data_IF_771003328541
#
_entry.id   IF_771003328541
#
_cell.length_a   1.000
_cell.length_b   1.000
_cell.length_c   1.000
_cell.angle_alpha   90.00
_cell.angle_beta   90.00
_cell.angle_gamma   90.00
#
_symmetry.space_group_name_H-M   'P 1'
#
loop_
_entity.id
_entity.type
_entity.pdbx_description
1 polymer ?
#
# COMPACT_ATOMS: atom_id res chain seq x y z
N UNK A 1 18.06 -8.84 22.57
CA UNK A 1 17.97 -10.06 21.95
C UNK A 1 17.14 -10.66 22.01
N UNK A 2 16.30 -11.01 22.65
CA UNK A 2 14.31 -11.72 22.71
C UNK A 2 13.79 -10.99 21.94
N UNK A 3 13.17 -9.53 21.95
CA UNK A 3 12.67 -8.78 20.95
C UNK A 3 12.81 -9.01 19.61
N UNK A 4 14.12 -9.17 19.19
CA UNK A 4 14.82 -9.37 17.79
C UNK A 4 14.16 -10.45 17.63
N UNK A 5 14.31 -11.98 18.27
CA UNK A 5 13.83 -13.08 18.43
C UNK A 5 11.90 -13.24 18.01
N UNK A 6 11.29 -12.41 19.08
CA UNK A 6 9.88 -12.43 19.04
C UNK A 6 9.52 -12.04 17.44
N UNK A 7 10.10 -10.62 16.93
CA UNK A 7 9.76 -9.92 15.72
C UNK A 7 10.29 -10.89 14.91
N UNK A 8 11.03 -11.98 14.59
CA UNK A 8 11.65 -13.03 13.75
C UNK A 8 10.28 -13.84 13.49
N UNK A 9 10.31 -14.22 14.50
CA UNK A 9 9.17 -15.23 14.88
C UNK A 9 7.92 -14.84 14.48
N UNK A 10 7.65 -13.55 14.55
CA UNK A 10 6.31 -13.04 14.64
C UNK A 10 6.31 -12.88 13.00
N UNK A 11 7.35 -12.29 12.17
CA UNK A 11 7.33 -12.29 10.50
C UNK A 11 7.21 -14.20 9.70
N UNK A 12 7.65 -14.55 10.41
CA UNK A 12 7.64 -15.60 9.92
C UNK A 12 5.97 -16.24 9.61
N UNK A 13 5.91 -16.11 10.74
CA UNK A 13 4.25 -16.86 11.26
C UNK A 13 3.14 -15.77 10.30
N UNK A 14 3.30 -14.72 10.77
CA UNK A 14 2.08 -13.56 9.94
C UNK A 14 2.50 -13.42 8.35
N UNK A 15 3.63 -13.36 7.87
CA UNK A 15 3.64 -13.59 6.32
C UNK A 15 3.16 -14.78 5.61
N UNK A 16 3.08 -16.35 6.60
CA UNK A 16 1.72 -16.97 5.65
C UNK A 16 0.56 -16.97 5.86
N UNK A 17 -0.41 -16.03 6.58
CA UNK A 17 -1.44 -15.29 7.04
C UNK A 17 -1.43 -14.66 6.13
N UNK A 18 -0.65 -13.69 5.83
CA UNK A 18 -0.82 -12.57 4.57
C UNK A 18 -1.15 -13.05 3.25
N UNK A 19 -0.30 -13.82 3.08
CA UNK A 19 -0.22 -14.58 2.20
C UNK A 19 -1.43 -14.95 1.70
N UNK A 20 -2.18 -15.62 2.58
CA UNK A 20 -3.89 -16.05 2.62
C UNK A 20 -4.76 -15.11 2.24
N UNK A 21 -4.32 -13.52 2.73
CA UNK A 21 -5.30 -12.82 2.62
C UNK A 21 -4.93 -12.15 1.12
N UNK A 22 -4.37 -12.74 0.48
CA UNK A 22 -4.14 -11.96 -1.14
C UNK A 22 -2.90 -11.12 -0.86
N UNK A 23 -1.69 -11.09 0.36
CA UNK A 23 -0.82 -10.02 0.08
C UNK A 23 0.28 -11.01 -0.39
N UNK A 24 1.12 -9.61 -0.91
CA UNK A 24 2.32 -10.49 -1.56
C UNK A 24 3.63 -9.77 -1.61
N UNK A 25 4.35 -10.22 -1.45
CA UNK A 25 5.72 -9.22 -1.31
C UNK A 25 6.13 -8.21 -2.34
N UNK A 26 6.65 -6.98 -2.16
CA UNK A 26 7.11 -6.25 -3.98
C UNK A 26 8.15 -6.93 -4.52
N UNK A 27 8.70 -8.01 -3.87
CA UNK A 27 9.80 -8.95 -5.19
C UNK A 27 9.17 -9.76 -6.04
N UNK A 28 7.49 -9.87 -5.70
CA UNK A 28 7.01 -11.42 -6.60
C UNK A 28 6.35 -10.19 -7.87
N UNK A 29 6.62 -8.73 -7.49
CA UNK A 29 6.05 -7.83 -9.14
C UNK A 29 6.79 -7.03 -9.79
N UNK A 30 7.92 -6.32 -9.25
CA UNK A 30 9.30 -5.81 -9.71
C UNK A 30 9.51 -6.15 -10.78
N UNK A 31 9.98 -7.69 -10.52
CA UNK A 31 10.62 -8.22 -12.14
C UNK A 31 9.38 -7.92 -13.07
N UNK A 32 8.04 -8.26 -13.46
CA UNK A 32 7.43 -8.16 -14.31
C UNK A 32 6.97 -6.59 -14.70
N UNK A 33 7.13 -5.53 -13.47
CA UNK A 33 6.50 -4.86 -13.96
C UNK A 33 8.24 -3.91 -14.61
N UNK A 34 9.39 -4.19 -14.37
CA UNK A 34 10.40 -3.82 -14.75
C UNK A 34 10.34 -4.26 -16.57
N UNK A 35 10.02 -5.25 -16.25
CA UNK A 35 10.15 -6.19 -17.83
C UNK A 35 9.29 -5.59 -19.29
N UNK A 36 7.92 -4.86 -17.97
CA UNK A 36 7.32 -4.25 -19.24
C UNK A 36 7.52 -2.46 -19.57
N UNK A 37 8.05 -2.03 -18.53
CA UNK A 37 8.55 -0.80 -18.15
C UNK A 37 9.91 -0.36 -19.38
N UNK A 38 10.32 -1.70 -19.82
CA UNK A 38 11.46 -1.47 -20.88
C UNK A 38 11.41 -1.99 -21.81
N UNK A 39 9.75 -2.70 -22.23
CA UNK A 39 9.35 -2.94 -23.44
C UNK A 39 8.49 -1.30 -23.85
N UNK A 40 8.51 -0.48 -23.16
CA UNK A 40 8.13 1.09 -23.46
C UNK A 40 5.99 0.74 -23.10
N UNK A 41 5.90 -0.06 -21.93
CA UNK A 41 4.74 -0.47 -21.99
C UNK A 41 3.80 0.71 -20.75
N UNK A 42 2.87 0.59 -20.92
CA UNK A 42 2.28 1.43 -19.28
C UNK A 42 2.01 0.68 -18.39
N UNK A 43 1.83 0.89 -17.32
CA UNK A 43 1.24 0.01 -16.32
C UNK A 43 0.73 1.01 -15.33
N UNK A 44 -0.84 0.41 -14.87
CA UNK A 44 -1.47 1.24 -13.75
C UNK A 44 -0.74 0.03 -12.39
N UNK A 45 -1.03 1.62 -11.36
CA UNK A 45 -0.48 0.91 -10.24
C UNK A 45 -2.25 1.73 -9.64
N UNK A 46 -2.39 1.25 -8.34
CA UNK A 46 -3.59 1.11 -7.45
C UNK A 46 -3.07 1.50 -6.29
N UNK A 47 -3.16 2.56 -5.68
CA UNK A 47 -2.65 3.35 -4.48
C UNK A 47 -4.14 2.70 -3.53
N UNK A 48 -3.93 2.15 -2.54
CA UNK A 48 -4.80 2.41 -1.85
C UNK A 48 -4.60 2.36 -0.38
N UNK A 49 -5.03 3.10 0.58
CA UNK A 49 -4.92 3.53 1.99
C UNK A 49 -6.33 3.28 2.81
N UNK A 50 -6.32 2.21 3.56
CA UNK A 50 -7.57 1.40 4.35
C UNK A 50 -7.39 1.03 5.46
N UNK A 51 -7.98 1.04 6.58
CA UNK A 51 -7.97 0.44 7.77
C UNK A 51 -7.08 1.23 8.77
N UNK A 52 -6.56 2.43 8.27
CA UNK A 52 -6.50 3.37 9.46
C UNK A 52 -6.54 4.44 9.07
N UNK A 53 -6.49 5.91 9.18
CA UNK A 53 -7.29 7.14 9.29
C UNK A 53 -6.94 7.80 7.65
N UNK A 54 -7.93 8.48 7.40
CA UNK A 54 -7.71 9.15 5.68
C UNK A 54 -7.41 8.19 4.66
N UNK A 55 -8.77 7.13 5.20
CA UNK A 55 -8.82 6.15 3.84
C UNK A 55 -9.21 6.54 2.46
N UNK A 56 -8.90 6.32 1.53
CA UNK A 56 -8.65 6.47 0.38
C UNK A 56 -7.94 5.71 -0.88
N UNK A 57 -8.29 6.27 -2.39
CA UNK A 57 -7.47 4.95 -3.45
C UNK A 57 -7.22 6.50 -4.62
N UNK A 58 -5.79 5.72 -4.82
CA UNK A 58 -5.00 6.38 -6.11
C UNK A 58 -4.83 5.84 -7.16
N UNK A 59 -5.05 6.03 -8.90
CA UNK A 59 -4.34 5.48 -9.82
C UNK A 59 -3.54 6.22 -10.37
N UNK A 60 -2.66 5.39 -10.48
CA UNK A 60 -1.22 5.85 -11.32
C UNK A 60 -0.89 5.58 -12.37
N UNK A 61 -0.46 5.75 -13.35
CA UNK A 61 0.13 5.45 -14.67
C UNK A 61 1.50 5.40 -14.43
N UNK A 62 2.10 4.70 -15.20
CA UNK A 62 3.53 4.65 -15.31
C UNK A 62 4.13 3.87 -16.63
N UNK A 63 5.06 4.54 -17.17
CA UNK A 63 5.99 4.48 -18.44
C UNK A 63 7.39 5.15 -18.18
N UNK A 64 7.87 4.23 -19.35
CA UNK A 64 8.99 4.47 -19.61
C UNK A 64 9.46 5.89 -20.21
N UNK A 65 8.49 6.07 -20.92
CA UNK A 65 8.21 7.38 -21.71
C UNK A 65 7.97 8.79 -21.44
N UNK A 66 6.68 8.31 -20.56
CA UNK A 66 5.94 9.21 -19.58
C UNK A 66 5.90 9.39 -18.51
N UNK A 67 7.25 8.63 -17.90
CA UNK A 67 7.02 9.22 -16.34
C UNK A 67 6.15 8.34 -15.58
N UNK A 68 5.54 8.96 -14.64
CA UNK A 68 4.57 8.47 -13.53
C UNK A 68 3.82 9.49 -13.35
N UNK A 69 2.50 9.67 -14.05
CA UNK A 69 1.38 10.26 -13.92
C UNK A 69 0.48 10.11 -12.85
N UNK A 70 -0.32 10.97 -11.99
CA UNK A 70 -1.64 10.92 -11.59
C UNK A 70 -2.79 10.89 -12.06
N UNK A 71 -3.78 9.78 -12.47
CA UNK A 71 -4.62 9.81 -12.71
C UNK A 71 -5.53 10.43 -11.97
N UNK A 72 -5.76 9.79 -10.94
CA UNK A 72 -7.10 9.62 -9.66
C UNK A 72 -6.38 9.80 -8.46
N UNK A 73 -6.48 10.90 -7.30
CA UNK A 73 -6.32 10.74 -5.91
C UNK A 73 -7.55 11.16 -4.91
N UNK A 74 -8.47 10.18 -4.69
CA UNK A 74 -9.87 10.46 -4.26
C UNK A 74 -9.85 9.93 -2.70
N UNK A 75 -10.05 10.62 -1.89
CA UNK A 75 -10.44 11.16 0.02
C UNK A 75 -11.42 10.14 -0.59
N UNK A 76 -11.66 9.09 1.10
CA UNK A 76 -12.87 8.48 1.27
C UNK A 76 -13.44 9.62 1.92
N UNK A 77 -13.40 10.12 2.78
CA UNK A 77 -13.91 11.30 3.45
C UNK A 77 -14.93 12.40 2.70
N UNK A 78 -14.85 12.72 1.29
CA UNK A 78 -15.22 13.76 0.21
C UNK A 78 -16.65 12.67 -0.38
N UNK A 79 -16.48 11.61 0.25
CA UNK A 79 -17.98 10.57 -0.78
C UNK A 79 -18.56 10.34 0.79
N UNK A 80 -18.07 10.26 2.03
CA UNK A 80 -18.88 9.68 2.73
C UNK A 80 -19.07 10.71 4.10
N UNK A 81 -18.77 11.85 3.72
CA UNK A 81 -18.55 13.14 5.01
C UNK A 81 -18.33 12.72 6.27
N UNK A 82 -17.71 11.49 6.63
CA UNK A 82 -16.97 11.41 7.71
C UNK A 82 -15.50 11.87 7.96
N UNK A 83 -15.01 12.52 8.70
CA UNK A 83 -13.34 13.07 8.49
C UNK A 83 -12.75 12.03 9.04
N UNK A 84 -11.84 11.46 8.57
CA UNK A 84 -10.79 10.87 8.83
C UNK A 84 -11.22 9.48 8.86
N UNK A 85 -12.14 9.13 7.55
CA UNK A 85 -12.48 7.50 7.83
C UNK A 85 -11.56 6.75 7.24
N UNK A 86 -11.49 5.84 8.24
CA UNK A 86 -10.72 4.78 8.42
C UNK A 86 -11.16 3.47 8.10
N UNK A 87 -12.44 3.18 7.51
CA UNK A 87 -13.00 2.15 6.75
C UNK A 87 -12.45 2.20 5.20
N UNK A 88 -12.48 0.62 4.77
CA UNK A 88 -12.08 0.33 3.26
C UNK A 88 -13.28 1.38 2.59
N UNK A 89 -12.24 2.16 1.35
CA UNK A 89 -12.54 3.15 1.12
C UNK A 89 -13.36 2.65 -0.46
N UNK A 90 -14.57 2.25 0.06
CA UNK A 90 -15.25 2.02 -1.53
C UNK A 90 -15.73 2.72 -2.32
N UNK A 91 -15.74 4.03 -2.01
CA UNK A 91 -16.62 4.90 -2.81
C UNK A 91 -15.51 5.37 -4.05
N UNK A 92 -14.32 5.79 -3.17
CA UNK A 92 -12.71 6.08 -3.75
C UNK A 92 -12.81 5.22 -4.86
N UNK A 93 -12.60 3.72 -4.10
CA UNK A 93 -12.11 2.90 -5.13
C UNK A 93 -12.86 2.71 -6.52
N UNK A 94 -14.17 2.83 -6.25
CA UNK A 94 -15.48 2.78 -7.35
C UNK A 94 -15.19 3.59 -8.38
N UNK A 95 -14.70 4.96 -7.83
CA UNK A 95 -14.60 6.45 -8.92
C UNK A 95 -13.00 5.78 -9.78
N UNK A 96 -12.75 5.24 -9.58
CA UNK A 96 -11.17 4.49 -10.30
C UNK A 96 -12.01 3.68 -11.57
N UNK A 97 -13.06 3.07 -11.62
CA UNK A 97 -13.42 2.39 -12.65
C UNK A 97 -13.61 2.80 -14.07
N UNK A 98 -13.83 3.88 -14.44
CA UNK A 98 -14.05 4.54 -15.43
C UNK A 98 -12.59 4.81 -16.18
N UNK A 99 -11.54 5.17 -15.27
CA UNK A 99 -10.10 5.17 -16.00
C UNK A 99 -9.76 3.60 -16.43
N UNK A 100 -10.06 2.37 -15.37
CA UNK A 100 -9.24 1.10 -15.37
C UNK A 100 -10.68 0.93 -16.86
N UNK A 101 -11.43 0.77 -16.87
CA UNK A 101 -12.19 0.35 -17.41
C UNK A 101 -11.83 1.18 -18.83
N UNK A 102 -11.52 2.06 -19.27
CA UNK A 102 -11.03 3.00 -20.45
C UNK A 102 -9.39 1.96 -21.29
N UNK A 103 -8.84 1.60 -20.33
CA UNK A 103 -7.84 1.46 -20.22
C UNK A 103 -7.23 -0.10 -20.67
N UNK A 104 -8.45 -1.25 -20.13
CA UNK A 104 -8.60 -2.59 -20.64
C UNK A 104 -9.47 -2.41 -22.25
N UNK A 105 -10.27 -1.68 -22.35
CA UNK A 105 -10.91 -1.44 -23.22
C UNK A 105 -9.26 -0.99 -24.65
N UNK A 106 -8.92 0.12 -24.58
CA UNK A 106 -7.73 0.02 -25.19
C UNK A 106 -6.60 -1.11 -25.51
N UNK A 107 -7.23 -2.67 -24.90
CA UNK A 107 -5.93 -3.37 -24.43
C UNK A 107 -4.98 -3.11 -24.19
N UNK A 108 -4.24 -1.82 -23.28
CA UNK A 108 -3.27 -1.02 -22.85
C UNK A 108 -2.56 -1.73 -21.76
N UNK A 109 -3.95 -2.48 -21.14
CA UNK A 109 -3.58 -3.45 -19.95
C UNK A 109 -4.40 -4.47 -20.11
N UNK A 110 -3.92 -5.94 -18.86
CA UNK A 110 -4.92 -6.52 -18.54
C UNK A 110 -5.06 -6.48 -17.00
N UNK A 111 -6.74 -6.93 -16.72
CA UNK A 111 -7.20 -6.76 -15.23
C UNK A 111 -6.68 -7.65 -14.39
N UNK A 112 -6.07 -9.10 -14.57
CA UNK A 112 -5.38 -9.78 -13.80
C UNK A 112 -4.58 -10.07 -13.81
N UNK A 113 -3.30 -9.03 -14.79
CA UNK A 113 -1.61 -9.36 -15.02
C UNK A 113 -1.18 -7.96 -14.70
N UNK A 114 -2.33 -6.80 -14.90
CA UNK A 114 -1.16 -5.59 -15.45
C UNK A 114 -1.58 -4.34 -14.03
N UNK A 115 -2.72 -4.75 -13.53
CA UNK A 115 -2.99 -3.64 -12.47
C UNK A 115 -2.30 -3.91 -10.89
N UNK A 116 -1.41 -3.33 -10.38
CA UNK A 116 -0.47 -3.88 -9.33
C UNK A 116 -1.35 -2.92 -8.36
N UNK A 117 -2.11 -3.49 -7.20
CA UNK A 117 -2.38 -2.94 -6.17
C UNK A 117 -1.28 -2.41 -4.77
N UNK A 118 -1.61 -1.41 -4.22
CA UNK A 118 -0.57 -0.74 -3.43
C UNK A 118 -1.07 -0.83 -2.21
N UNK A 119 -1.03 -1.51 -1.02
CA UNK A 119 -0.94 -0.92 -0.07
C UNK A 119 0.12 -0.31 0.79
N UNK A 120 -0.20 0.93 1.13
CA UNK A 120 0.51 2.02 1.53
C UNK A 120 0.78 1.83 2.86
N UNK A 121 1.19 0.48 3.70
CA UNK A 121 1.56 0.58 4.86
C UNK A 121 2.34 -0.90 4.60
N UNK A 122 3.15 -1.06 5.79
CA UNK A 122 3.35 -2.70 5.94
C UNK A 122 3.65 -2.86 7.14
N UNK A 123 2.31 -3.41 7.50
CA UNK A 123 1.79 -3.61 8.35
C UNK A 123 2.32 -4.65 9.17
N UNK A 124 2.89 -5.76 8.26
CA UNK A 124 3.93 -6.84 9.16
C UNK A 124 5.30 -6.74 9.82
N UNK A 125 5.48 -5.61 9.31
CA UNK A 125 6.82 -5.10 9.93
C UNK A 125 6.30 -4.07 11.23
N UNK A 126 5.25 -3.27 10.85
CA UNK A 126 4.69 -2.60 12.28
C UNK A 126 4.37 -3.70 13.10
N UNK A 127 3.85 -4.74 12.70
CA UNK A 127 3.22 -5.78 13.77
C UNK A 127 4.87 -6.33 14.58
N UNK A 128 5.69 -6.61 13.78
CA UNK A 128 6.83 -7.23 14.04
C UNK A 128 7.62 -6.12 15.12
N UNK A 129 7.32 -5.20 15.00
CA UNK A 129 7.90 -3.59 15.98
C UNK A 129 7.32 -3.87 16.98
N UNK A 130 6.07 -3.67 16.82
CA UNK A 130 5.20 -3.82 18.40
C UNK A 130 5.57 -5.10 19.12
N UNK A 131 5.56 -6.54 18.50
CA UNK A 131 5.83 -7.58 19.21
C UNK A 131 7.48 -7.10 19.56
N UNK A 132 8.13 -6.90 19.12
CA UNK A 132 9.58 -6.45 19.58
C UNK A 132 9.77 -5.70 21.04
N UNK A 133 9.22 -4.55 20.57
CA UNK A 133 8.72 -3.42 22.35
C UNK A 133 8.28 -4.00 23.19
N UNK A 134 7.21 -4.84 23.00
CA UNK A 134 6.48 -5.38 24.22
C UNK A 134 7.19 -6.30 24.32
N UNK A 135 7.94 -7.30 23.93
CA UNK A 135 8.96 -8.22 24.26
C UNK A 135 10.37 -7.74 25.48
N UNK A 136 10.58 -5.88 24.60
CA UNK A 136 11.84 -5.39 25.28
C UNK A 136 11.49 -4.68 26.68
N UNK A 137 10.09 -4.64 26.65
CA UNK A 137 9.53 -3.84 27.93
C UNK A 137 9.01 -4.81 28.94
N UNK A 138 9.12 -5.97 28.82
CA UNK A 138 8.51 -7.15 29.55
C UNK A 138 9.08 -6.91 31.15
N UNK A 139 7.87 -7.14 32.22
CA UNK A 139 6.75 -7.58 31.66
C UNK A 139 5.40 -6.18 31.64
N UNK A 140 6.07 -5.15 31.48
CA UNK A 140 4.71 -4.01 31.37
C UNK A 140 4.47 -3.99 29.61
N UNK A 141 4.88 -4.24 28.74
CA UNK A 141 4.70 -4.25 27.46
C UNK A 141 3.43 -5.13 27.25
N UNK A 142 2.63 -4.92 26.48
CA UNK A 142 1.42 -5.79 25.85
C UNK A 142 1.10 -6.09 24.77
N UNK A 143 1.13 -6.92 24.16
CA UNK A 143 0.04 -7.18 22.89
C UNK A 143 -1.12 -6.01 22.24
N UNK A 144 -1.87 -6.45 23.06
CA UNK A 144 -3.09 -5.73 23.39
C UNK A 144 -2.50 -4.01 22.92
N UNK A 145 -1.71 -3.27 22.63
CA UNK A 145 -1.70 -2.21 22.26
C UNK A 145 -1.26 -2.23 21.12
N UNK A 146 -1.57 -2.81 19.88
CA UNK A 146 -1.45 -3.12 18.89
C UNK A 146 -3.59 -2.79 18.61
N UNK A 147 -4.43 -3.17 19.68
CA UNK A 147 -5.75 -2.49 19.54
C UNK A 147 -5.84 -2.04 19.87
N UNK A 148 -5.01 -0.96 20.38
CA UNK A 148 -5.60 -0.02 21.02
C UNK A 148 -5.28 1.33 20.39
N UNK A 149 -4.73 0.69 18.32
CA UNK A 149 -4.14 1.84 17.61
C UNK A 149 -5.59 2.34 17.03
N UNK A 150 -6.72 1.94 17.33
CA UNK A 150 -7.73 2.62 16.61
C UNK A 150 -7.82 2.27 15.29
N UNK A 151 -7.21 0.89 14.39
CA UNK A 151 -7.03 0.15 13.19
C UNK A 151 -8.57 -0.84 13.00
N UNK A 152 -8.99 -0.27 12.10
CA UNK A 152 -10.02 -1.11 11.22
C UNK A 152 -9.41 -2.11 10.47
N UNK A 153 -9.22 -3.41 11.48
CA UNK A 153 -8.43 -4.70 11.02
C UNK A 153 -9.71 -5.70 9.73
N UNK A 154 -10.94 -5.58 10.13
CA UNK A 154 -11.45 -6.03 9.14
C UNK A 154 -11.19 -5.40 7.70
N UNK A 155 -10.79 -4.36 7.48
CA UNK A 155 -10.47 -3.40 6.35
C UNK A 155 -9.08 -4.02 5.81
N UNK A 156 -8.32 -4.09 6.71
CA UNK A 156 -6.85 -4.83 6.23
C UNK A 156 -7.52 -6.13 5.81
N UNK A 157 -7.24 -7.05 6.74
CA UNK A 157 -7.74 -8.31 5.70
C UNK A 157 -8.76 -8.36 4.92
N UNK A 158 -9.34 -7.70 4.47
CA UNK A 158 -10.13 -7.66 3.40
C UNK A 158 -10.13 -6.97 2.12
N UNK A 159 -9.11 -6.47 2.47
CA UNK A 159 -8.88 -5.33 1.04
C UNK A 159 -8.52 -5.93 -0.35
N UNK A 160 -7.90 -7.34 -0.07
CA UNK A 160 -7.83 -8.00 -1.54
C UNK A 160 -9.02 -8.16 -2.14
N UNK A 161 -9.92 -9.21 -1.25
CA UNK A 161 -11.59 -9.43 -1.59
C UNK A 161 -12.13 -8.51 -2.12
N UNK A 162 -12.28 -7.39 -1.37
CA UNK A 162 -13.07 -6.47 -1.58
C UNK A 162 -12.55 -5.76 -3.09
N UNK A 163 -11.61 -5.13 -2.89
CA UNK A 163 -10.90 -4.57 -4.65
C UNK A 163 -10.82 -5.62 -5.47
N UNK A 164 -11.14 -7.19 -5.64
CA UNK A 164 -11.22 -7.95 -6.56
C UNK A 164 -13.07 -7.75 -6.49
N UNK A 165 -13.79 -7.52 -5.79
CA UNK A 165 -15.34 -7.72 -5.70
C UNK A 165 -15.54 -6.30 -6.37
N UNK A 166 -14.70 -5.11 -6.05
CA UNK A 166 -15.49 -3.64 -6.32
C UNK A 166 -14.89 -3.73 -7.58
N UNK A 167 -13.80 -3.73 -8.33
CA UNK A 167 -13.24 -3.76 -9.22
C UNK A 167 -12.96 -4.50 -10.55
N UNK A 168 -13.92 -5.75 -10.40
CA UNK A 168 -13.20 -7.13 -10.93
C UNK A 168 -12.03 -7.44 -11.10
N UNK A 169 -10.86 -6.57 -10.61
CA UNK A 169 -9.46 -7.04 -10.97
C UNK A 169 -8.86 -8.57 -10.11
N UNK A 170 -7.90 -9.01 -10.27
CA UNK A 170 -7.27 -9.73 -9.37
C UNK A 170 -5.86 -9.25 -8.52
N UNK A 171 -6.84 -8.97 -7.41
CA UNK A 171 -5.68 -8.33 -6.75
C UNK A 171 -4.45 -8.63 -5.82
N UNK A 172 -3.23 -8.91 -6.40
CA UNK A 172 -1.92 -9.10 -5.74
C UNK A 172 -1.64 -7.71 -4.70
N UNK A 173 -2.02 -7.37 -3.67
CA UNK A 173 -2.12 -6.25 -2.95
C UNK A 173 -0.78 -6.48 -2.47
N UNK A 174 0.11 -5.55 -3.34
CA UNK A 174 1.61 -5.53 -2.53
C UNK A 174 1.70 -4.48 -1.22
N UNK A 175 2.30 -4.75 0.08
CA UNK A 175 2.52 -3.94 0.85
C UNK A 175 3.43 -3.08 0.47
N UNK A 176 3.64 -1.83 0.94
CA UNK A 176 4.37 -1.16 0.86
C UNK A 176 5.08 -0.32 2.47
N UNK A 177 6.62 -0.08 2.20
CA UNK A 177 6.93 1.10 3.49
C UNK A 177 6.14 2.15 3.38
N UNK A 178 5.40 2.66 4.67
CA UNK A 178 4.54 3.67 4.92
C UNK A 178 5.51 5.08 4.30
N UNK A 179 6.92 5.68 4.76
CA UNK A 179 7.44 6.37 4.27
C UNK A 179 7.62 6.33 3.41
N UNK A 180 8.49 5.16 2.72
CA UNK A 180 8.72 5.09 1.53
C UNK A 180 7.56 5.52 0.01
N UNK A 181 6.18 5.27 0.44
CA UNK A 181 5.48 6.07 -0.23
C UNK A 181 5.24 7.38 -0.19
N UNK A 182 5.10 8.06 1.28
CA UNK A 182 5.23 9.36 1.31
C UNK A 182 6.58 9.96 0.31
N UNK A 183 8.08 9.04 0.27
CA UNK A 183 8.88 9.78 -0.37
C UNK A 183 8.82 9.71 -1.99
N UNK A 184 8.39 8.46 -2.51
CA UNK A 184 8.73 8.06 -3.73
C UNK A 184 7.96 8.97 -4.41
N UNK A 185 6.47 9.27 -4.21
CA UNK A 185 5.33 9.54 -5.39
C UNK A 185 5.53 11.23 -5.71
N UNK A 186 6.27 11.95 -4.67
CA UNK A 186 6.30 13.96 -4.52
C UNK A 186 7.67 13.74 -5.46
N UNK A 187 8.51 12.74 -4.73
CA UNK A 187 10.03 13.08 -5.95
C UNK A 187 9.68 12.57 -7.30
N UNK A 188 9.22 11.13 -7.61
CA UNK A 188 8.58 10.89 -8.69
C UNK A 188 7.98 12.12 -9.96
N UNK A 189 6.82 12.62 -9.11
CA UNK A 189 6.25 13.76 -9.90
C UNK A 189 6.77 14.88 -9.55
N UNK A 190 7.72 15.07 -8.90
CA UNK A 190 8.60 16.72 -9.16
C UNK A 190 9.26 17.00 -10.16
N UNK A 191 9.96 18.23 -10.63
CA UNK A 191 10.96 18.38 -11.59
C UNK A 191 12.31 18.13 -10.90
N UNK A 192 12.74 17.24 -9.68
CA UNK A 192 13.85 17.05 -9.26
C UNK A 192 13.98 15.45 -9.74
N UNK A 193 12.91 14.69 -10.46
CA UNK A 193 12.99 13.09 -10.89
C UNK A 193 14.17 13.18 -11.52
N UNK A 194 14.99 11.85 -11.13
CA UNK A 194 16.21 12.09 -12.69
C UNK A 194 17.23 12.81 -12.09
N UNK A 195 17.70 13.42 -11.42
CA UNK A 195 18.54 14.61 -10.69
C UNK A 195 19.48 13.97 -9.89
N UNK A 196 20.63 14.26 -10.19
CA UNK A 196 21.63 13.75 -8.79
C UNK A 196 21.61 14.67 -7.94
N UNK A 197 21.59 13.80 -6.80
CA UNK A 197 21.92 14.35 -5.04
C UNK A 197 20.92 15.13 -5.03
N UNK A 198 19.75 14.52 -5.09
CA UNK A 198 18.23 14.89 -4.53
C UNK A 198 18.24 14.19 -3.35
N UNK A 199 17.95 14.50 -1.97
CA UNK A 199 17.62 14.56 -0.45
C UNK A 199 15.97 14.57 -0.50
N UNK A 200 15.34 14.03 0.14
CA UNK A 200 13.77 13.48 0.01
C UNK A 200 13.79 13.34 1.81
N UNK A 201 13.44 14.26 2.21
CA UNK A 201 12.89 14.41 3.45
C UNK A 201 11.31 14.01 4.11
N UNK A 202 10.85 12.95 4.87
CA UNK A 202 9.68 12.40 5.29
C UNK A 202 9.45 12.45 6.47
N UNK A 203 8.39 13.46 7.17
CA UNK A 203 8.29 13.77 8.29
C UNK A 203 7.16 13.69 8.61
N UNK A 204 6.17 13.04 9.44
CA UNK A 204 5.34 12.06 9.89
C UNK A 204 5.16 11.84 11.55
N UNK A 205 3.55 11.84 11.62
CA UNK A 205 3.26 11.20 12.80
C UNK A 205 3.52 9.54 13.22
N UNK A 206 3.37 8.80 12.22
CA UNK A 206 3.98 7.83 13.01
C UNK A 206 3.86 6.60 11.46
N UNK A 207 4.64 5.46 11.29
CA UNK A 207 5.10 4.95 9.82
C UNK A 207 5.41 3.01 10.77
N UNK A 208 5.42 2.26 9.58
CA UNK A 208 5.59 0.79 9.78
C UNK A 208 6.96 0.66 10.48
N UNK A 209 8.10 1.79 10.64
CA UNK A 209 9.35 1.57 11.23
C UNK A 209 9.86 2.74 12.22
N UNK A 210 8.86 3.48 12.57
CA UNK A 210 9.00 3.80 13.33
C UNK A 210 7.97 5.54 13.02
N UNK A 211 8.57 6.62 13.55
CA UNK A 211 8.39 7.76 13.68
C UNK A 211 9.76 8.71 12.81
N UNK A 212 9.41 9.70 11.36
CA UNK A 212 10.45 10.06 10.85
C UNK A 212 10.12 11.40 11.29
#
# INVERSE_FOLDING_TARGET
LLGRLAASAFRLVFKGIYHSWGYREPQDVLPMLRKRLARGERCLLLGVQSGDHNAGAALVEVSAGGGVRLLHSNEEERYTGEKHENRYPSNSVKALQPSIDAALEAKSIDAMTDIVACCSWNHLELFAKVADDCAGHFPHGSLSDLWSMGYDWDSFRTLPSRLQKDLGIHPNVHYMRHHDTHAWFPYATSPFYKKPNVMVVVMDGNGDDAST
#
